data_IF_934016183480
#
_entry.id   IF_934016183480
#
_cell.length_a   1.000
_cell.length_b   1.000
_cell.length_c   1.000
_cell.angle_alpha   90.00
_cell.angle_beta   90.00
_cell.angle_gamma   90.00
#
_symmetry.space_group_name_H-M   'P 1'
#
loop_
_entity.id
_entity.type
_entity.pdbx_description
1 polymer ?
#
# COMPACT_ATOMS: atom_id res chain seq x y z
N UNK A 1 43.92 -14.73 13.76
CA UNK A 1 43.62 -14.11 12.58
C UNK A 1 45.17 -13.27 12.27
N UNK A 2 45.50 -14.31 11.03
CA UNK A 2 47.11 -14.69 10.88
C UNK A 2 47.08 -13.28 10.21
N UNK A 3 48.47 -12.46 10.72
CA UNK A 3 48.71 -10.91 9.79
C UNK A 3 48.91 -10.95 8.70
N UNK A 4 49.31 -12.56 7.52
CA UNK A 4 49.38 -13.00 6.39
C UNK A 4 48.02 -12.73 5.40
N UNK A 5 46.91 -13.06 6.44
CA UNK A 5 45.61 -13.43 5.91
C UNK A 5 45.03 -11.93 5.60
N UNK A 6 45.33 -11.27 6.46
CA UNK A 6 45.24 -9.31 6.58
C UNK A 6 46.08 -8.62 5.23
N UNK A 7 47.09 -9.12 4.99
CA UNK A 7 47.86 -8.17 3.83
C UNK A 7 47.31 -9.05 2.94
N UNK A 8 47.08 -10.04 2.47
CA UNK A 8 46.70 -10.55 1.64
C UNK A 8 45.11 -9.82 1.13
N UNK A 9 44.54 -9.56 1.91
CA UNK A 9 43.09 -8.96 2.04
C UNK A 9 43.28 -7.08 1.56
N UNK A 10 44.24 -6.36 2.08
CA UNK A 10 44.53 -5.31 1.93
C UNK A 10 45.10 -5.01 0.00
N UNK A 11 46.14 -6.11 -0.01
CA UNK A 11 46.43 -6.58 -1.88
C UNK A 11 45.40 -6.45 -2.36
N UNK A 12 44.44 -7.24 -2.19
CA UNK A 12 43.25 -7.59 -2.99
C UNK A 12 42.20 -6.10 -2.97
N UNK A 13 42.11 -5.70 -2.16
CA UNK A 13 41.45 -4.36 -2.00
C UNK A 13 42.28 -3.03 -2.78
N UNK A 14 43.59 -2.90 -2.74
CA UNK A 14 44.50 -2.22 -3.56
C UNK A 14 44.31 -2.51 -4.74
N UNK A 15 44.49 -3.60 -5.47
CA UNK A 15 44.28 -4.44 -6.91
C UNK A 15 42.96 -3.91 -7.52
N UNK A 16 41.88 -3.73 -6.60
CA UNK A 16 40.30 -3.71 -6.83
C UNK A 16 40.51 -2.45 -7.10
N UNK A 17 40.85 -1.27 -6.40
CA UNK A 17 40.71 0.08 -6.08
C UNK A 17 41.68 0.92 -7.38
N UNK A 18 42.52 -0.18 -7.88
CA UNK A 18 43.17 0.04 -9.19
C UNK A 18 42.55 0.23 -10.17
N UNK A 19 41.70 -1.13 -10.19
CA UNK A 19 40.74 -1.15 -11.47
C UNK A 19 39.71 -0.60 -11.80
N UNK A 20 39.35 -0.02 -10.47
CA UNK A 20 38.09 1.08 -10.66
C UNK A 20 38.42 2.35 -11.22
N UNK A 21 39.71 2.48 -10.42
CA UNK A 21 40.60 4.00 -11.08
C UNK A 21 40.58 3.76 -12.59
N UNK A 22 41.05 2.89 -13.02
CA UNK A 22 41.28 2.93 -14.35
C UNK A 22 40.53 2.71 -15.07
N UNK A 23 39.10 1.89 -14.86
CA UNK A 23 37.75 2.39 -15.76
C UNK A 23 36.94 3.41 -15.72
N UNK A 24 37.07 4.43 -14.67
CA UNK A 24 36.64 5.67 -14.36
C UNK A 24 37.38 6.50 -15.18
N UNK A 25 38.82 6.00 -15.99
CA UNK A 25 40.02 6.89 -16.36
C UNK A 25 39.36 7.92 -17.92
N UNK A 26 39.35 9.00 -18.27
CA UNK A 26 38.83 9.66 -19.51
C UNK A 26 39.41 9.09 -20.56
N UNK A 27 40.67 8.49 -20.12
CA UNK A 27 41.27 7.51 -21.59
C UNK A 27 40.63 6.39 -21.78
N UNK A 28 40.29 6.30 -23.19
CA UNK A 28 39.56 4.97 -23.83
C UNK A 28 40.44 3.81 -23.27
N UNK A 29 41.90 3.81 -23.88
CA UNK A 29 42.31 2.76 -23.71
C UNK A 29 42.83 2.19 -21.75
N UNK A 30 42.89 3.12 -21.22
CA UNK A 30 42.74 3.03 -19.61
C UNK A 30 41.71 2.02 -19.55
N UNK A 31 40.57 2.80 -19.74
CA UNK A 31 39.02 2.52 -19.44
C UNK A 31 39.24 1.07 -20.19
N UNK A 32 39.27 0.82 -21.33
CA UNK A 32 39.31 -0.84 -21.63
C UNK A 32 39.84 -1.55 -20.92
N UNK A 33 41.28 -1.82 -20.66
CA UNK A 33 41.83 -2.42 -19.86
C UNK A 33 42.05 -2.31 -18.64
N UNK A 34 40.99 -1.47 -17.91
CA UNK A 34 39.95 -1.66 -16.62
C UNK A 34 39.47 -2.34 -16.50
N UNK A 35 38.08 -2.37 -17.37
CA UNK A 35 36.82 -3.52 -17.81
C UNK A 35 37.67 -5.09 -17.75
N UNK A 36 38.63 -5.28 -18.61
CA UNK A 36 39.66 -6.79 -19.16
C UNK A 36 39.60 -6.79 -17.68
N UNK A 37 40.62 -6.49 -17.38
CA UNK A 37 41.22 -7.10 -16.04
C UNK A 37 39.71 -7.13 -14.70
N UNK A 38 38.52 -6.66 -14.64
CA UNK A 38 37.70 -6.97 -14.22
C UNK A 38 36.96 -8.09 -14.62
N UNK A 39 37.11 -8.05 -15.82
CA UNK A 39 36.33 -9.45 -16.39
C UNK A 39 37.10 -10.78 -15.79
N UNK A 40 38.89 -10.45 -16.46
CA UNK A 40 39.51 -11.51 -16.08
C UNK A 40 39.44 -11.73 -14.12
N UNK A 41 39.18 -11.20 -13.64
CA UNK A 41 39.09 -10.95 -11.77
C UNK A 41 37.77 -11.91 -11.33
N UNK A 42 36.43 -11.76 -12.41
CA UNK A 42 35.75 -12.40 -12.22
C UNK A 42 35.41 -13.55 -12.77
N UNK A 43 36.45 -14.01 -13.70
CA UNK A 43 36.34 -15.53 -13.91
C UNK A 43 37.41 -16.29 -14.11
N UNK A 44 38.13 -16.04 -13.05
CA UNK A 44 38.81 -16.49 -12.83
C UNK A 44 39.29 -17.14 -10.91
N UNK A 45 37.81 -17.23 -10.81
CA UNK A 45 37.83 -17.63 -9.09
C UNK A 45 37.42 -18.49 -8.32
N UNK A 46 38.25 -20.26 -8.13
CA UNK A 46 37.68 -21.28 -7.22
C UNK A 46 36.66 -20.40 -6.49
N UNK A 47 35.30 -21.48 -6.21
CA UNK A 47 34.16 -21.33 -5.03
C UNK A 47 35.04 -21.49 -3.82
N UNK A 48 35.44 -20.78 -3.16
CA UNK A 48 35.36 -21.42 -1.72
C UNK A 48 34.16 -20.69 -1.01
N UNK A 49 33.39 -21.22 -0.70
CA UNK A 49 32.67 -20.56 -0.08
C UNK A 49 32.53 -21.02 1.93
N UNK A 50 33.13 -19.79 2.14
CA UNK A 50 33.38 -19.47 4.03
C UNK A 50 31.69 -19.54 4.22
N UNK A 51 31.50 -20.86 5.18
CA UNK A 51 29.75 -21.76 5.77
C UNK A 51 29.10 -20.39 6.71
N UNK A 52 29.39 -19.26 6.50
CA UNK A 52 28.60 -17.72 7.21
C UNK A 52 27.62 -17.11 6.17
N UNK A 53 27.26 -17.76 5.01
CA UNK A 53 26.77 -17.60 4.01
C UNK A 53 25.40 -16.00 4.18
N UNK A 54 25.60 -14.85 4.38
CA UNK A 54 25.05 -13.75 3.96
C UNK A 54 24.47 -13.88 2.34
N UNK A 55 23.29 -15.20 2.52
CA UNK A 55 22.69 -15.12 0.87
C UNK A 55 22.44 -13.55 0.67
N UNK A 56 22.65 -12.61 -0.32
CA UNK A 56 22.08 -11.79 -0.77
C UNK A 56 21.07 -12.52 -1.88
N UNK A 57 20.00 -12.76 -1.74
CA UNK A 57 18.88 -13.72 -2.84
C UNK A 57 19.00 -12.41 -3.75
N UNK A 58 19.81 -12.60 -4.60
CA UNK A 58 19.15 -11.40 -5.99
C UNK A 58 17.76 -12.30 -6.70
N UNK A 59 17.01 -11.90 -5.93
CA UNK A 59 15.47 -12.06 -6.77
C UNK A 59 15.42 -11.29 -7.78
N UNK A 60 16.45 -11.32 -8.85
CA UNK A 60 16.25 -10.98 -10.07
C UNK A 60 15.25 -10.81 -10.82
N UNK A 61 14.16 -9.84 -10.93
CA UNK A 61 13.17 -10.05 -10.95
C UNK A 61 13.17 -10.61 -12.56
N UNK A 62 12.44 -11.38 -12.69
CA UNK A 62 12.46 -12.26 -14.19
C UNK A 62 11.50 -11.16 -15.25
N UNK A 63 11.86 -10.61 -15.69
CA UNK A 63 11.04 -9.16 -16.19
C UNK A 63 10.46 -10.28 -17.80
N UNK A 64 9.31 -10.47 -17.66
CA UNK A 64 8.73 -11.19 -18.70
C UNK A 64 8.73 -10.39 -19.71
N UNK A 65 9.73 -10.67 -20.89
CA UNK A 65 10.13 -9.81 -22.04
C UNK A 65 8.62 -10.02 -23.01
N UNK A 66 8.49 -11.33 -23.08
CA UNK A 66 6.60 -11.12 -23.83
C UNK A 66 6.06 -10.33 -23.43
N UNK A 67 5.24 -10.27 -22.46
CA UNK A 67 4.76 -9.04 -21.55
C UNK A 67 4.77 -7.72 -22.19
N UNK A 68 6.41 -7.37 -22.23
CA UNK A 68 6.38 -6.22 -23.10
C UNK A 68 6.49 -6.00 -24.14
N UNK A 69 6.33 -7.50 -25.42
CA UNK A 69 5.88 -7.40 -26.85
C UNK A 69 4.15 -7.01 -26.92
N UNK A 70 3.72 -7.50 -25.87
CA UNK A 70 2.49 -7.71 -26.15
C UNK A 70 1.48 -6.30 -25.64
N UNK A 71 2.36 -5.05 -25.19
CA UNK A 71 1.78 -4.07 -24.87
C UNK A 71 2.12 -3.14 -25.40
N UNK A 72 2.45 -3.40 -26.66
CA UNK A 72 2.86 -2.02 -28.35
C UNK A 72 3.83 -1.46 -28.00
N UNK A 73 4.18 -0.49 -28.86
CA UNK A 73 5.05 0.60 -28.29
C UNK A 73 4.71 1.38 -27.56
N UNK A 74 5.19 2.41 -26.71
CA UNK A 74 4.75 3.10 -25.62
C UNK A 74 4.14 4.11 -26.71
N UNK A 75 2.94 4.42 -26.30
CA UNK A 75 1.84 5.73 -27.14
C UNK A 75 2.96 7.23 -27.35
N UNK A 76 3.55 7.54 -26.67
CA UNK A 76 4.40 8.80 -26.25
C UNK A 76 6.24 8.37 -26.07
N UNK A 77 6.70 8.76 -27.25
CA UNK A 77 8.06 8.31 -27.11
C UNK A 77 8.75 8.98 -25.96
N UNK A 78 9.42 8.75 -24.60
CA UNK A 78 9.66 9.07 -23.56
C UNK A 78 11.19 10.16 -24.34
N UNK A 79 11.43 11.57 -24.56
CA UNK A 79 12.72 11.67 -24.83
C UNK A 79 13.32 11.78 -23.98
N UNK A 80 14.59 11.64 -24.74
CA UNK A 80 16.02 10.90 -24.13
C UNK A 80 16.89 11.98 -23.48
N UNK A 81 16.15 13.27 -23.33
CA UNK A 81 16.95 14.63 -22.67
C UNK A 81 16.26 14.75 -21.03
N UNK A 82 17.23 14.94 -20.24
CA UNK A 82 16.53 14.87 -18.82
C UNK A 82 15.10 16.24 -18.84
N UNK A 83 15.15 17.19 -19.53
CA UNK A 83 14.51 18.41 -19.92
C UNK A 83 13.10 17.60 -20.14
N UNK A 84 13.13 16.80 -21.76
CA UNK A 84 11.91 16.29 -22.30
C UNK A 84 11.49 15.01 -21.44
N UNK A 85 12.22 14.39 -20.52
CA UNK A 85 11.70 13.48 -19.15
C UNK A 85 11.19 14.27 -18.34
N UNK A 86 11.36 15.69 -17.79
CA UNK A 86 10.79 15.90 -16.89
C UNK A 86 9.20 16.49 -17.11
N UNK A 87 9.43 16.99 -18.12
CA UNK A 87 7.80 17.17 -19.22
C UNK A 87 6.71 16.04 -19.16
N UNK A 88 7.38 15.06 -19.52
CA UNK A 88 6.68 14.06 -19.79
C UNK A 88 6.29 13.51 -18.64
N UNK A 89 6.67 13.06 -17.46
CA UNK A 89 6.13 13.00 -15.81
C UNK A 89 5.50 13.62 -15.42
N UNK A 90 5.97 15.09 -15.71
CA UNK A 90 4.71 16.17 -15.35
C UNK A 90 3.56 15.98 -15.88
N UNK A 91 3.64 15.74 -17.15
CA UNK A 91 2.15 15.73 -17.97
C UNK A 91 1.54 14.39 -17.82
N UNK A 92 2.41 13.39 -17.37
CA UNK A 92 1.70 11.91 -17.24
C UNK A 92 1.30 12.30 -15.45
N UNK A 93 1.91 12.92 -14.75
CA UNK A 93 1.68 13.07 -13.05
C UNK A 93 0.26 13.94 -13.30
N UNK A 94 0.11 14.94 -13.93
CA UNK A 94 -1.23 15.94 -14.34
C UNK A 94 -2.37 15.19 -14.29
N UNK A 95 -1.96 14.20 -15.40
CA UNK A 95 -3.21 13.28 -16.04
C UNK A 95 -3.34 12.20 -15.10
N UNK A 96 -2.67 11.58 -14.08
CA UNK A 96 -3.47 11.27 -12.82
C UNK A 96 -3.83 11.43 -12.08
N UNK A 97 -3.22 12.77 -11.83
CA UNK A 97 -4.48 13.66 -11.09
C UNK A 97 -5.69 14.34 -11.18
N UNK A 98 -5.85 14.61 -12.76
CA UNK A 98 -7.38 15.24 -13.00
C UNK A 98 -8.12 13.71 -13.21
N UNK A 99 -7.96 12.56 -13.42
CA UNK A 99 -8.35 10.89 -13.57
C UNK A 99 -9.28 10.75 -12.09
N UNK A 100 -8.13 10.85 -11.09
CA UNK A 100 -8.24 10.77 -9.72
C UNK A 100 -9.04 11.54 -9.03
N UNK A 101 -9.31 13.02 -9.76
CA UNK A 101 -10.09 14.28 -9.28
C UNK A 101 -11.75 13.70 -10.17
N UNK A 102 -11.73 12.96 -11.27
CA UNK A 102 -12.98 12.85 -11.92
C UNK A 102 -13.45 11.64 -10.80
N UNK A 103 -12.18 10.82 -10.77
CA UNK A 103 -13.45 9.31 -9.78
C UNK A 103 -13.66 9.81 -8.28
N UNK A 104 -13.03 10.80 -7.64
CA UNK A 104 -13.34 10.84 -6.08
C UNK A 104 -14.40 11.75 -6.58
N UNK A 105 -14.44 12.70 -7.61
CA UNK A 105 -16.06 13.16 -7.97
C UNK A 105 -17.67 12.64 -8.14
N UNK A 106 -16.93 11.20 -8.86
CA UNK A 106 -18.40 10.36 -9.43
C UNK A 106 -18.39 9.43 -8.44
N UNK A 107 -17.12 8.93 -7.52
CA UNK A 107 -17.59 8.25 -5.93
C UNK A 107 -18.58 9.02 -4.98
N UNK A 108 -17.90 10.37 -4.56
CA UNK A 108 -18.68 11.67 -3.81
C UNK A 108 -20.12 12.00 -4.23
N UNK A 109 -20.80 12.06 -5.96
CA UNK A 109 -21.78 11.71 -6.18
C UNK A 109 -22.67 10.71 -5.91
N UNK A 110 -22.25 9.32 -5.95
CA UNK A 110 -23.03 8.00 -6.14
C UNK A 110 -22.88 7.81 -3.94
N UNK A 111 -22.04 8.11 -3.52
CA UNK A 111 -22.13 8.37 -1.64
C UNK A 111 -23.45 9.22 -1.46
N UNK A 112 -23.58 10.30 -2.13
CA UNK A 112 -24.51 11.18 -2.08
C UNK A 112 -25.64 10.84 -2.03
N UNK A 113 -26.13 10.25 -3.16
CA UNK A 113 -27.20 9.64 -3.75
C UNK A 113 -27.50 8.01 -2.47
N UNK A 114 -26.43 7.53 -2.00
CA UNK A 114 -27.10 6.87 -1.07
C UNK A 114 -27.14 7.14 0.13
N UNK A 115 -26.63 8.49 0.46
CA UNK A 115 -27.41 8.98 1.73
C UNK A 115 -28.41 9.56 1.47
N UNK A 116 -28.91 10.13 0.41
CA UNK A 116 -30.43 10.22 -0.16
C UNK A 116 -31.55 9.34 0.44
N UNK A 117 -31.00 8.08 -0.40
CA UNK A 117 -32.15 6.54 0.17
C UNK A 117 -31.83 6.42 1.38
N UNK A 118 -30.51 6.50 1.81
CA UNK A 118 -30.55 6.34 3.14
C UNK A 118 -31.71 7.09 3.92
N UNK A 119 -32.08 8.57 3.97
CA UNK A 119 -32.69 9.17 4.79
C UNK A 119 -33.92 8.68 4.64
N UNK A 120 -34.32 8.41 3.56
CA UNK A 120 -35.53 7.83 3.21
C UNK A 120 -36.07 6.23 3.83
N UNK A 121 -35.25 5.65 4.36
CA UNK A 121 -35.13 4.77 4.70
C UNK A 121 -35.35 3.39 3.76
N UNK A 122 -34.49 4.00 2.22
CA UNK A 122 -34.42 2.84 1.10
C UNK A 122 -33.07 2.04 1.62
N UNK A 123 -32.75 1.43 2.64
CA UNK A 123 -31.65 0.84 3.01
C UNK A 123 -30.83 -0.44 1.69
N UNK A 124 -31.54 -0.92 1.09
CA UNK A 124 -30.79 -1.87 0.19
C UNK A 124 -30.72 -0.93 -1.04
N UNK A 125 -31.18 -0.01 -1.30
CA UNK A 125 -30.73 0.88 -2.58
C UNK A 125 -29.88 1.93 -2.06
N UNK A 126 -29.94 2.58 -0.82
CA UNK A 126 -28.28 2.46 -0.38
C UNK A 126 -27.38 1.93 -0.90
N UNK A 127 -27.59 0.80 -0.10
CA UNK A 127 -26.22 -0.02 -0.14
C UNK A 127 -26.02 -0.20 -1.78
N UNK A 128 -26.98 -0.43 -2.61
CA UNK A 128 -26.32 -0.24 -4.23
C UNK A 128 -25.09 0.81 -4.70
N UNK A 129 -26.10 1.94 -3.90
CA UNK A 129 -24.88 2.87 -4.11
C UNK A 129 -24.00 3.20 -3.66
N UNK A 130 -24.17 2.91 -2.71
CA UNK A 130 -22.90 2.95 -1.45
C UNK A 130 -21.52 1.66 -2.17
N UNK A 131 -21.47 0.37 -2.96
CA UNK A 131 -21.27 -0.47 -3.41
C UNK A 131 -20.67 0.34 -4.94
N UNK A 132 -21.08 0.79 -5.46
CA UNK A 132 -21.00 1.51 -7.05
C UNK A 132 -19.77 2.48 -6.23
N UNK A 133 -20.43 2.91 -5.39
CA UNK A 133 -19.14 4.14 -4.92
C UNK A 133 -17.87 3.94 -4.63
N UNK A 134 -17.74 2.52 -3.96
CA UNK A 134 -17.13 1.71 -3.54
C UNK A 134 -15.91 1.26 -4.53
N UNK A 135 -16.47 0.69 -5.79
CA UNK A 135 -15.79 0.14 -6.55
C UNK A 135 -15.26 0.97 -7.62
N UNK A 136 -15.74 2.64 -7.52
CA UNK A 136 -15.03 4.00 -7.99
C UNK A 136 -13.84 4.06 -7.41
N UNK A 137 -13.95 3.99 -5.87
CA UNK A 137 -13.03 4.44 -4.97
C UNK A 137 -12.81 3.85 -4.06
N UNK A 138 -12.23 3.11 -3.34
CA UNK A 138 -11.60 2.01 -2.35
C UNK A 138 -11.11 2.27 -1.21
N UNK A 139 -10.25 3.50 -1.35
CA UNK A 139 -9.50 4.32 -0.32
C UNK A 139 -10.56 4.97 0.78
N UNK A 140 -11.49 5.18 0.48
CA UNK A 140 -11.97 6.21 0.99
C UNK A 140 -12.99 5.16 2.38
N UNK A 141 -12.61 5.53 4.16
CA UNK A 141 -13.18 4.83 4.79
C UNK A 141 -14.80 5.71 5.24
N UNK A 142 -15.36 6.54 4.83
CA UNK A 142 -16.48 6.89 4.86
C UNK A 142 -17.58 5.69 4.23
N UNK A 143 -16.84 5.67 3.04
CA UNK A 143 -18.02 4.72 2.25
C UNK A 143 -18.39 3.62 2.76
N UNK A 144 -17.43 3.06 3.75
CA UNK A 144 -17.31 1.47 4.47
C UNK A 144 -18.01 1.77 5.28
N UNK A 145 -17.64 2.59 6.32
CA UNK A 145 -18.52 3.19 7.26
C UNK A 145 -20.49 3.57 7.25
N UNK A 146 -20.68 3.45 6.22
CA UNK A 146 -21.96 4.16 5.30
C UNK A 146 -22.51 3.17 5.03
N UNK A 147 -21.49 1.84 4.05
CA UNK A 147 -22.38 0.58 4.16
C UNK A 147 -22.78 0.01 5.26
N UNK A 148 -21.45 -0.68 6.31
CA UNK A 148 -21.81 -1.08 7.51
C UNK A 148 -23.30 -0.47 8.26
N UNK A 149 -23.33 0.69 8.25
CA UNK A 149 -24.63 1.35 8.79
C UNK A 149 -25.74 0.97 8.01
N UNK A 150 -25.66 1.51 6.87
CA UNK A 150 -26.79 0.11 5.83
C UNK A 150 -27.27 -1.03 6.32
N UNK A 151 -26.19 -1.72 6.51
CA UNK A 151 -26.29 -3.48 6.61
C UNK A 151 -27.03 -3.53 8.25
N UNK A 152 -26.47 -2.45 9.00
CA UNK A 152 -26.91 -2.62 10.23
C UNK A 152 -28.38 -2.36 10.49
N UNK A 153 -28.65 -1.37 9.43
CA UNK A 153 -30.28 -1.26 9.50
C UNK A 153 -31.10 -2.15 8.72
N UNK A 154 -30.86 -2.98 7.99
CA UNK A 154 -31.18 -4.45 7.36
C UNK A 154 -30.90 -5.74 7.99
N UNK A 155 -30.07 -5.87 9.20
CA UNK A 155 -29.83 -6.76 9.91
C UNK A 155 -28.80 -7.55 9.63
N UNK A 156 -28.10 -7.30 8.59
CA UNK A 156 -26.92 -8.02 8.03
C UNK A 156 -25.69 -7.87 9.39
N UNK A 157 -26.05 -8.60 9.80
CA UNK A 157 -25.13 -8.34 10.70
C UNK A 157 -23.50 -9.06 10.75
N UNK A 158 -23.78 -10.16 10.07
CA UNK A 158 -22.52 -11.26 10.00
C UNK A 158 -21.73 -10.09 8.69
N UNK A 159 -21.87 -9.41 7.82
CA UNK A 159 -21.09 -8.57 6.46
C UNK A 159 -20.79 -7.36 7.41
N UNK A 160 -20.90 -6.74 8.69
CA UNK A 160 -21.14 -5.44 9.36
C UNK A 160 -19.36 -5.56 9.57
N UNK A 161 -18.48 -6.77 10.00
CA UNK A 161 -17.77 -7.05 10.50
C UNK A 161 -16.34 -6.81 9.36
N UNK A 162 -16.53 -6.73 8.38
CA UNK A 162 -15.40 -6.79 7.28
C UNK A 162 -15.49 -5.58 7.00
N UNK A 163 -16.43 -4.87 6.61
CA UNK A 163 -16.70 -3.24 6.22
C UNK A 163 -15.91 -2.51 7.44
N UNK A 164 -16.27 -2.87 8.52
CA UNK A 164 -15.48 -1.66 9.90
C UNK A 164 -14.24 -2.33 10.04
N UNK A 165 -13.74 -3.26 9.55
CA UNK A 165 -12.41 -4.10 9.44
C UNK A 165 -11.70 -2.89 8.02
N UNK A 166 -12.35 -3.02 7.24
CA UNK A 166 -12.13 -2.27 6.06
C UNK A 166 -11.66 -0.92 6.34
N UNK A 167 -12.25 -0.61 7.38
CA UNK A 167 -12.67 0.77 7.51
C UNK A 167 -11.19 1.26 8.19
N UNK A 168 -11.10 0.34 9.53
CA UNK A 168 -10.57 0.84 10.28
C UNK A 168 -8.97 0.40 9.42
N UNK A 169 -8.50 0.29 8.86
CA UNK A 169 -7.70 -0.41 7.63
C UNK A 169 -7.24 1.20 7.05
N UNK A 170 -8.08 1.57 6.68
CA UNK A 170 -8.04 2.95 6.27
C UNK A 170 -7.74 3.81 7.15
N UNK A 171 -8.85 4.28 8.36
CA UNK A 171 -8.32 5.15 9.44
C UNK A 171 -8.73 4.30 10.48
N UNK A 172 -7.56 4.23 11.52
CA UNK A 172 -7.49 3.22 12.51
C UNK A 172 -8.35 4.29 13.53
N UNK A 173 -8.66 5.82 13.63
CA UNK A 173 -8.86 6.15 14.66
C UNK A 173 -10.78 7.13 14.38
N UNK A 174 -10.91 5.93 13.19
CA UNK A 174 -12.58 5.79 12.41
C UNK A 174 -13.11 5.48 13.90
N UNK A 175 -14.18 6.84 15.24
CA UNK A 175 -14.81 6.28 15.72
C UNK A 175 -16.31 5.69 15.29
N UNK A 176 -16.66 5.88 14.39
CA UNK A 176 -18.12 4.89 13.56
C UNK A 176 -17.78 3.66 13.55
N UNK A 177 -16.41 3.48 12.69
CA UNK A 177 -16.16 1.83 12.26
C UNK A 177 -15.83 0.89 13.81
N UNK A 178 -15.61 1.98 14.74
CA UNK A 178 -15.21 0.81 15.82
C UNK A 178 -16.57 0.86 16.87
N UNK A 179 -17.46 1.13 16.68
CA UNK A 179 -18.67 1.58 16.90
C UNK A 179 -19.73 0.10 16.83
N UNK A 180 -19.94 0.66 15.01
CA UNK A 180 -20.61 -0.19 14.24
C UNK A 180 -19.92 -1.93 14.70
N UNK A 181 -18.61 -1.99 14.80
CA UNK A 181 -18.32 -2.91 14.82
C UNK A 181 -19.03 -4.12 16.49
N UNK A 182 -18.77 -3.14 17.23
CA UNK A 182 -18.83 -3.49 19.02
C UNK A 182 -20.62 -3.71 18.69
N UNK A 183 -21.44 -2.96 17.68
CA UNK A 183 -22.73 -3.62 17.90
C UNK A 183 -23.18 -4.68 16.76
N UNK A 184 -22.69 -4.90 15.57
CA UNK A 184 -22.34 -6.33 15.32
C UNK A 184 -21.91 -7.25 15.72
N UNK A 185 -21.07 -7.60 16.80
CA UNK A 185 -20.29 -8.07 17.65
C UNK A 185 -21.74 -8.56 18.80
N UNK A 186 -21.71 -7.49 19.14
CA UNK A 186 -23.09 -7.61 20.48
C UNK A 186 -24.59 -8.55 19.78
N UNK A 187 -24.39 -8.27 18.37
CA UNK A 187 -26.04 -8.29 17.91
C UNK A 187 -25.42 -10.38 17.62
N UNK A 188 -23.96 -10.56 17.32
CA UNK A 188 -24.13 -11.85 17.28
C UNK A 188 -23.67 -12.20 17.95
N UNK A 189 -23.84 -12.13 19.84
CA UNK A 189 -23.19 -12.83 20.76
C UNK A 189 -22.17 -12.65 21.04
N UNK A 190 -21.23 -11.80 20.56
CA UNK A 190 -19.80 -11.94 20.94
C UNK A 190 -19.95 -10.67 22.14
N UNK A 191 -20.17 -10.35 22.88
CA UNK A 191 -21.01 -9.13 23.73
C UNK A 191 -19.31 -8.62 24.74
N UNK A 192 -18.55 -9.78 24.98
CA UNK A 192 -17.43 -9.52 25.60
C UNK A 192 -16.16 -8.84 24.84
N UNK A 193 -16.39 -8.96 23.57
CA UNK A 193 -15.41 -8.17 22.58
C UNK A 193 -16.19 -6.89 22.41
N UNK A 194 -17.43 -7.14 21.99
CA UNK A 194 -17.70 -5.43 22.05
C UNK A 194 -17.33 -4.55 22.82
N UNK A 195 -17.97 -5.27 23.98
CA UNK A 195 -17.50 -4.07 25.63
C UNK A 195 -15.80 -4.26 25.58
N UNK A 196 -15.15 -4.46 25.00
CA UNK A 196 -13.28 -4.29 25.28
C UNK A 196 -13.42 -3.42 24.21
N UNK A 197 -14.10 -3.69 22.87
CA UNK A 197 -13.96 -2.23 21.67
C UNK A 197 -14.19 -0.88 22.35
N UNK A 198 -15.25 -1.14 23.08
CA UNK A 198 -16.02 0.28 23.54
C UNK A 198 -15.38 0.64 24.26
N UNK A 199 -14.46 0.23 25.25
CA UNK A 199 -13.85 0.51 26.06
C UNK A 199 -12.33 1.35 25.46
N UNK A 200 -12.30 0.40 24.18
CA UNK A 200 -10.69 1.03 23.63
C UNK A 200 -11.90 2.50 23.27
N UNK A 201 -12.19 2.19 22.26
CA UNK A 201 -13.30 3.61 21.82
C UNK A 201 -12.94 4.61 22.85
N UNK A 202 -13.31 4.36 23.99
CA UNK A 202 -13.62 5.38 25.31
C UNK A 202 -12.15 6.12 25.50
N UNK A 203 -10.70 5.03 25.36
CA UNK A 203 -9.62 5.75 25.85
C UNK A 203 -8.99 6.39 24.40
N UNK A 204 -9.12 6.13 23.46
CA UNK A 204 -8.85 6.67 22.15
C UNK A 204 -9.79 7.73 21.86
N UNK A 205 -11.06 8.31 21.91
CA UNK A 205 -11.62 9.06 21.51
C UNK A 205 -12.18 9.87 22.90
N UNK A 206 -11.67 10.40 24.00
CA UNK A 206 -12.26 11.40 25.20
C UNK A 206 -13.24 11.92 25.06
N UNK A 207 -12.62 13.12 23.82
CA UNK A 207 -13.64 13.79 23.90
C UNK A 207 -14.92 13.35 22.85
N UNK A 208 -15.48 12.23 22.75
CA UNK A 208 -16.58 11.67 22.41
C UNK A 208 -17.29 10.78 23.07
N UNK A 209 -17.02 10.66 24.46
CA UNK A 209 -17.18 9.65 25.66
C UNK A 209 -18.48 9.48 25.83
N UNK A 210 -19.22 11.05 25.52
CA UNK A 210 -20.46 11.17 26.32
C UNK A 210 -21.85 9.95 24.74
N UNK A 211 -20.97 10.18 23.42
CA UNK A 211 -21.43 9.40 22.33
C UNK A 211 -21.37 8.11 22.34
N UNK A 212 -20.34 7.43 23.16
CA UNK A 212 -20.22 6.12 23.48
C UNK A 212 -20.85 6.00 24.02
N UNK A 213 -21.52 5.84 25.37
CA UNK A 213 -21.98 5.83 26.27
C UNK A 213 -23.43 5.78 25.81
N UNK A 214 -24.28 6.75 25.46
CA UNK A 214 -25.53 6.66 24.83
C UNK A 214 -25.53 5.46 23.88
N UNK A 215 -24.44 4.75 22.86
CA UNK A 215 -24.28 3.91 22.59
C UNK A 215 -24.62 2.81 22.90
N UNK A 216 -23.45 2.57 24.14
CA UNK A 216 -23.64 1.36 25.23
C UNK A 216 -24.94 0.97 25.70
N UNK A 217 -25.53 2.19 26.12
CA UNK A 217 -27.20 2.30 26.74
C UNK A 217 -27.84 1.96 25.67
N UNK A 218 -28.01 2.45 24.28
CA UNK A 218 -29.08 1.83 23.38
C UNK A 218 -28.21 0.50 23.14
N UNK A 219 -27.01 -0.13 23.13
CA UNK A 219 -26.91 -1.79 22.66
C UNK A 219 -27.44 -2.66 24.21
N UNK A 220 -27.38 -1.93 25.49
CA UNK A 220 -27.40 -2.51 26.69
C UNK A 220 -29.27 -2.63 26.81
N UNK A 221 -30.07 -1.67 26.50
CA UNK A 221 -31.43 -1.95 26.28
C UNK A 221 -31.97 -2.53 25.22
N UNK A 222 -31.29 -3.11 24.27
CA UNK A 222 -32.11 -3.52 23.12
C UNK A 222 -32.03 -4.87 23.02
N UNK A 223 -32.50 -5.48 24.09
CA UNK A 223 -32.12 -6.78 24.68
C UNK A 223 -33.23 -7.22 25.28
#
# INVERSE_FOLDING_TARGET
MDDEEFEESMRKVNLIGGIIKDMSSKNEAKSKVGMLRAEELLGNGEKVWDESSLKTVHNGTKINRKAFEDLGKPKDEIPADAAGFMAHVERDAKQRSEAKKKEIKRSDYLKSMGNCEYRKGNYEKALIYYNQAIDVRKDSCVLFTNRALAKINLGLMDEVGEDCDRALRLNERSLNAVLYKAEALWWLGDIQTAKELLKTALKTHPDQTKRIQDYQNKLSNSR
#
